data_IF_130571803445
#
_entry.id   IF_130571803445
#
_cell.length_a   1.000
_cell.length_b   1.000
_cell.length_c   1.000
_cell.angle_alpha   90.00
_cell.angle_beta   90.00
_cell.angle_gamma   90.00
#
_symmetry.space_group_name_H-M   'P 1'
#
loop_
_entity.id
_entity.type
_entity.pdbx_description
1 polymer ?
#
# COMPACT_ATOMS: atom_id res chain seq x y z
N UNK A 1 3.14 8.78 -18.41
CA UNK A 1 3.97 9.82 -17.45
C UNK A 1 3.25 10.54 -17.22
N UNK A 2 3.47 10.99 -15.64
CA UNK A 2 2.40 11.69 -14.75
C UNK A 2 3.13 12.95 -14.60
N UNK A 3 3.46 13.92 -14.46
CA UNK A 3 4.17 15.13 -14.14
C UNK A 3 3.47 15.28 -12.59
N UNK A 4 4.61 16.57 -11.54
CA UNK A 4 4.04 16.83 -10.34
C UNK A 4 4.76 17.81 -10.31
N UNK A 5 4.68 19.49 -10.18
CA UNK A 5 5.35 20.36 -9.89
C UNK A 5 5.60 20.25 -8.19
N UNK A 6 6.23 19.36 -7.16
CA UNK A 6 6.42 18.99 -6.29
C UNK A 6 7.63 19.05 -6.19
N UNK A 7 8.40 19.16 -4.55
CA UNK A 7 9.97 19.18 -3.93
C UNK A 7 10.39 18.28 -4.47
N UNK A 8 11.35 17.95 -5.40
CA UNK A 8 12.50 17.09 -5.65
C UNK A 8 13.36 16.28 -4.30
N UNK A 9 13.19 15.07 -4.31
CA UNK A 9 13.94 14.31 -3.13
C UNK A 9 14.15 12.44 -3.64
N UNK A 10 14.99 12.32 -3.17
CA UNK A 10 15.59 10.87 -3.40
C UNK A 10 13.92 9.79 -3.28
N UNK A 11 13.20 10.50 -2.43
CA UNK A 11 11.92 9.35 -3.13
C UNK A 11 10.81 10.07 -3.96
N UNK A 12 11.04 11.25 -4.15
CA UNK A 12 10.03 11.73 -5.41
C UNK A 12 10.76 12.48 -6.68
N UNK A 13 10.56 12.12 -7.74
CA UNK A 13 10.55 13.21 -8.74
C UNK A 13 9.56 13.74 -9.48
N UNK A 14 9.73 14.53 -10.26
CA UNK A 14 8.85 15.28 -10.88
C UNK A 14 7.96 14.79 -12.05
N UNK A 15 8.96 13.58 -12.62
CA UNK A 15 7.75 12.58 -13.53
C UNK A 15 8.38 11.52 -12.86
N UNK A 16 7.32 10.54 -13.31
CA UNK A 16 7.40 9.43 -12.44
C UNK A 16 6.24 8.65 -13.75
N UNK A 17 6.35 7.28 -13.89
CA UNK A 17 5.57 6.23 -14.26
C UNK A 17 4.19 5.64 -13.50
N UNK A 18 3.13 6.06 -13.94
CA UNK A 18 1.79 5.27 -13.70
C UNK A 18 1.04 4.57 -14.39
N UNK A 19 0.43 3.06 -13.93
CA UNK A 19 -0.47 2.51 -15.00
C UNK A 19 -1.72 2.81 -14.54
N UNK A 20 -2.45 2.87 -15.37
CA UNK A 20 -3.68 3.28 -14.69
C UNK A 20 -4.75 2.47 -15.38
N UNK A 21 -5.53 1.56 -14.67
CA UNK A 21 -6.63 0.73 -15.34
C UNK A 21 -8.44 0.87 -15.04
N UNK A 22 -9.28 0.18 -16.01
CA UNK A 22 -10.22 0.46 -15.73
C UNK A 22 -11.02 -0.81 -15.98
N UNK A 23 -11.79 -1.64 -15.12
CA UNK A 23 -12.98 -2.41 -15.40
C UNK A 23 -13.91 -2.37 -15.34
N UNK A 24 -14.98 -2.55 -16.46
CA UNK A 24 -16.63 -2.27 -16.10
C UNK A 24 -17.08 -3.23 -15.09
N UNK A 25 -18.43 -3.32 -14.36
CA UNK A 25 -18.29 -3.95 -13.37
C UNK A 25 -17.86 -5.00 -12.68
N UNK A 26 -16.57 -3.85 -12.20
CA UNK A 26 -15.74 -4.27 -10.73
C UNK A 26 -15.51 -3.58 -9.93
N UNK A 27 -16.02 -3.90 -8.60
CA UNK A 27 -16.13 -2.71 -7.59
C UNK A 27 -14.46 -2.73 -6.66
N UNK A 28 -14.26 -2.30 -5.85
CA UNK A 28 -13.01 -1.95 -5.57
C UNK A 28 -12.27 -3.42 -4.30
N UNK A 29 -13.03 -4.33 -4.40
CA UNK A 29 -12.55 -5.80 -3.86
C UNK A 29 -12.40 -6.51 -5.19
N UNK A 30 -12.74 -6.48 -6.34
CA UNK A 30 -12.44 -7.05 -7.55
C UNK A 30 -11.32 -6.30 -8.19
N UNK A 31 -11.05 -4.86 -8.04
CA UNK A 31 -9.71 -4.13 -8.14
C UNK A 31 -8.67 -4.35 -7.21
N UNK A 32 -9.26 -4.93 -6.15
CA UNK A 32 -7.59 -5.44 -5.28
C UNK A 32 -7.15 -6.40 -4.65
N UNK A 33 -8.27 -7.37 -5.70
CA UNK A 33 -7.91 -9.37 -6.17
C UNK A 33 -6.94 -8.96 -7.04
N UNK A 34 -7.31 -7.92 -8.30
CA UNK A 34 -6.66 -7.50 -9.57
C UNK A 34 -5.01 -7.29 -9.43
N UNK A 35 -4.95 -6.25 -8.39
CA UNK A 35 -3.92 -5.66 -8.18
C UNK A 35 -2.91 -6.81 -7.45
N UNK A 36 -3.37 -7.84 -6.51
CA UNK A 36 -2.63 -8.59 -5.87
C UNK A 36 -2.22 -9.91 -6.90
N UNK A 37 -3.13 -10.11 -7.50
CA UNK A 37 -2.39 -11.16 -8.56
C UNK A 37 -1.71 -10.65 -9.50
N UNK A 38 -1.85 -9.19 -10.01
CA UNK A 38 -0.68 -8.73 -10.83
C UNK A 38 0.66 -8.36 -10.26
N UNK A 39 0.62 -8.24 -8.83
CA UNK A 39 1.70 -7.76 -8.48
C UNK A 39 2.78 -9.07 -7.81
N UNK A 40 1.45 -10.33 -7.80
CA UNK A 40 2.71 -11.73 -7.61
C UNK A 40 2.91 -12.32 -8.24
N UNK A 41 2.40 -12.50 -9.84
CA UNK A 41 3.12 -12.53 -11.06
C UNK A 41 3.92 -11.85 -11.86
N UNK A 42 4.12 -10.52 -11.37
CA UNK A 42 5.07 -9.49 -11.62
C UNK A 42 6.43 -9.93 -10.83
N UNK A 43 6.27 -10.24 -9.52
CA UNK A 43 7.23 -10.03 -8.62
C UNK A 43 7.95 -11.76 -9.19
N UNK A 44 7.05 -12.62 -9.27
CA UNK A 44 7.20 -13.94 -9.69
C UNK A 44 8.13 -14.25 -10.45
N UNK A 45 7.69 -13.60 -11.78
CA UNK A 45 8.21 -13.47 -13.08
C UNK A 45 9.49 -12.49 -12.87
N UNK A 46 9.69 -11.80 -12.29
CA UNK A 46 10.94 -11.14 -12.46
C UNK A 46 11.94 -11.61 -11.73
N UNK A 47 11.54 -12.00 -10.16
CA UNK A 47 12.83 -12.34 -9.12
C UNK A 47 12.82 -14.00 -9.09
N UNK A 48 11.69 -14.57 -9.67
CA UNK A 48 11.72 -16.39 -9.37
C UNK A 48 11.34 -17.00 -8.42
N UNK A 49 10.88 -15.98 -7.42
CA UNK A 49 10.63 -16.09 -6.13
C UNK A 49 9.30 -15.10 -5.17
N UNK A 50 8.35 -15.53 -4.89
CA UNK A 50 7.35 -14.53 -4.24
C UNK A 50 7.86 -13.87 -2.89
N UNK A 51 8.77 -14.50 -2.41
CA UNK A 51 9.99 -13.71 -1.00
C UNK A 51 11.01 -13.10 -1.76
N UNK A 52 11.13 -11.66 -1.75
CA UNK A 52 12.38 -10.77 -1.59
C UNK A 52 12.92 -10.23 -0.61
N UNK A 53 13.96 -10.23 -0.89
CA UNK A 53 14.55 -9.26 0.44
C UNK A 53 14.87 -7.76 -0.20
N UNK A 54 14.36 -6.69 1.00
CA UNK A 54 14.97 -5.73 0.65
C UNK A 54 14.74 -4.92 1.55
N UNK A 55 16.15 -3.96 1.76
CA UNK A 55 16.87 -3.54 2.93
C UNK A 55 16.94 -4.62 3.63
N UNK A 56 16.23 -4.31 5.18
CA UNK A 56 17.04 -5.12 6.44
C UNK A 56 15.62 -5.78 6.72
N UNK A 57 14.46 -6.36 5.57
CA UNK A 57 12.79 -6.79 5.82
C UNK A 57 13.38 -8.09 4.70
N UNK A 58 12.44 -9.11 4.67
CA UNK A 58 11.55 -10.16 4.17
C UNK A 58 10.57 -9.80 3.83
N UNK A 59 10.04 -9.28 2.20
CA UNK A 59 8.82 -8.85 1.79
C UNK A 59 8.20 -10.56 1.79
N UNK A 60 7.45 -10.61 1.90
CA UNK A 60 6.69 -11.77 1.20
C UNK A 60 4.97 -11.27 0.39
N UNK A 61 5.15 -11.79 -0.47
CA UNK A 61 4.08 -11.21 -1.95
C UNK A 61 3.17 -11.85 -1.64
N UNK A 62 3.17 -13.00 -1.37
CA UNK A 62 2.30 -14.93 -1.32
C UNK A 62 1.06 -14.31 -0.81
N UNK A 63 0.81 -12.96 0.18
CA UNK A 63 -0.35 -12.50 0.70
C UNK A 63 -0.45 -11.22 1.56
N UNK A 64 -1.50 -10.46 0.97
CA UNK A 64 -1.95 -9.58 0.90
C UNK A 64 -2.53 -9.11 2.39
N UNK A 65 -2.14 -8.11 3.41
CA UNK A 65 -3.28 -7.98 4.76
C UNK A 65 -4.55 -6.88 4.02
N UNK A 66 -5.83 -7.13 4.60
CA UNK A 66 -6.84 -6.44 3.71
C UNK A 66 -6.83 -5.57 5.69
N UNK A 67 -7.23 -4.58 5.75
CA UNK A 67 -7.21 -3.30 7.14
C UNK A 67 -8.01 -2.40 7.00
N UNK A 68 -8.68 -2.43 7.96
CA UNK A 68 -9.72 -1.09 8.08
C UNK A 68 -8.32 0.39 8.47
N UNK A 69 -8.33 1.60 7.96
CA UNK A 69 -7.74 2.58 8.58
C UNK A 69 -7.68 2.69 9.83
N UNK A 70 -8.75 2.47 10.69
CA UNK A 70 -9.23 2.24 11.99
C UNK A 70 -9.08 1.78 12.99
N UNK A 71 -8.85 0.13 12.26
CA UNK A 71 -8.31 -0.73 13.04
C UNK A 71 -6.87 -1.20 12.92
N UNK A 72 -5.80 -0.41 11.76
CA UNK A 72 -4.80 -0.59 11.49
C UNK A 72 -4.20 0.82 13.13
N UNK A 73 -5.10 2.40 13.22
CA UNK A 73 -4.56 2.61 14.10
C UNK A 73 -4.74 2.14 15.66
N UNK A 74 -6.20 1.27 15.82
CA UNK A 74 -5.83 0.39 17.11
C UNK A 74 -5.58 -0.40 17.21
N UNK A 75 -4.75 -0.73 16.57
CA UNK A 75 -3.94 -2.21 16.52
C UNK A 75 -2.44 -1.46 17.11
N UNK A 76 -2.05 -0.32 16.65
CA UNK A 76 -0.99 0.42 16.79
C UNK A 76 -1.13 1.01 18.56
N UNK A 77 -2.37 2.03 18.80
CA UNK A 77 -2.37 3.08 19.40
C UNK A 77 -3.97 2.01 19.75
N UNK A 78 -4.04 1.48 21.26
CA UNK A 78 -5.52 1.06 21.01
C UNK A 78 -6.62 2.31 21.67
N UNK A 79 -5.80 3.20 22.57
CA UNK A 79 -6.39 4.56 23.04
C UNK A 79 -6.46 5.70 22.38
N UNK A 80 -5.97 5.51 20.99
CA UNK A 80 -6.55 6.62 20.19
C UNK A 80 -8.01 6.78 19.79
N UNK A 81 -8.68 8.48 20.06
CA UNK A 81 -9.97 8.74 19.71
C UNK A 81 -9.87 8.91 18.36
N UNK A 82 -10.10 8.26 17.67
CA UNK A 82 -9.94 7.86 16.14
C UNK A 82 -11.88 8.23 15.47
N UNK A 83 -11.17 9.85 15.13
CA UNK A 83 -12.44 10.64 14.31
C UNK A 83 -12.20 11.13 12.97
N UNK A 84 -13.60 11.48 11.96
CA UNK A 84 -13.07 11.54 10.90
C UNK A 84 -12.02 12.50 10.18
N UNK A 85 -11.59 13.73 11.59
CA UNK A 85 -10.63 14.82 11.43
C UNK A 85 -9.07 14.16 11.83
N UNK A 86 -8.94 13.35 12.73
CA UNK A 86 -7.75 12.68 13.39
C UNK A 86 -7.31 11.67 12.54
N UNK A 87 -8.33 10.74 11.81
CA UNK A 87 -7.86 9.78 11.36
C UNK A 87 -6.80 9.78 10.06
N UNK A 88 -6.87 10.35 9.14
CA UNK A 88 -5.39 10.94 8.37
C UNK A 88 -4.20 10.82 9.36
N UNK A 89 -4.21 12.10 10.32
CA UNK A 89 -2.82 12.15 10.88
C UNK A 89 -2.15 11.11 11.51
N UNK A 90 -3.53 10.44 12.71
CA UNK A 90 -2.97 9.38 13.82
C UNK A 90 -2.80 8.50 12.55
N UNK A 91 -3.06 8.34 11.21
CA UNK A 91 -2.04 6.72 10.21
C UNK A 91 -1.00 7.62 10.27
N UNK A 92 -0.64 8.39 9.51
CA UNK A 92 0.64 8.84 8.78
C UNK A 92 1.47 8.79 9.84
N UNK A 93 1.23 9.15 11.43
CA UNK A 93 2.42 9.32 12.64
C UNK A 93 2.52 7.86 13.06
N UNK A 94 1.82 7.09 13.24
CA UNK A 94 1.53 5.52 14.20
C UNK A 94 1.44 4.61 13.54
N UNK A 95 1.06 4.51 11.83
CA UNK A 95 0.74 3.11 11.40
C UNK A 95 1.67 3.12 9.74
N UNK A 96 1.83 4.29 9.04
CA UNK A 96 2.46 4.28 7.51
C UNK A 96 3.69 3.65 7.72
N UNK A 97 4.71 3.81 8.50
CA UNK A 97 6.00 3.31 8.68
C UNK A 97 6.19 2.04 9.26
N UNK A 98 4.71 1.57 9.72
CA UNK A 98 4.81 0.29 10.33
C UNK A 98 4.35 -1.00 9.43
N UNK A 99 4.29 -0.73 8.30
CA UNK A 99 3.83 -1.34 7.19
C UNK A 99 4.42 -2.18 6.19
N UNK A 100 4.98 -2.91 7.06
CA UNK A 100 6.09 -3.91 5.98
C UNK A 100 5.79 -4.50 5.11
N UNK A 101 4.72 -5.64 5.09
CA UNK A 101 4.52 -6.19 4.57
C UNK A 101 3.46 -5.64 3.41
N UNK A 102 3.43 -6.95 2.19
CA UNK A 102 1.77 -6.14 1.29
C UNK A 102 0.52 -5.45 2.21
N UNK A 103 0.52 -4.48 1.93
CA UNK A 103 -0.73 -4.16 3.12
C UNK A 103 -1.93 -3.47 2.56
N UNK A 104 -2.88 -3.70 2.29
CA UNK A 104 -4.49 -2.87 1.54
C UNK A 104 -5.03 -1.95 2.70
N UNK A 105 -5.29 -1.25 2.96
CA UNK A 105 -5.75 0.00 3.74
C UNK A 105 -7.04 0.33 3.09
N UNK A 106 -8.34 -0.46 3.90
CA UNK A 106 -9.75 -0.33 3.35
C UNK A 106 -10.47 0.93 4.22
N UNK A 107 -11.28 1.10 4.13
CA UNK A 107 -12.46 2.43 4.10
C UNK A 107 -13.15 1.39 5.40
#
# INVERSE_FOLDING_TARGET
>A
RNFRNEGISFKHNPEFTMLEFYCAYMDVNGMMDFCEDMMKRSVEKATGSLKISYEENEINFGTFERISMHDAILRVKPQADVTDHSIIGLFEEFVENTLIQPTFIVN
#
